data_IF_957549237095
#
_entry.id   IF_957549237095
#
_cell.length_a   1.000
_cell.length_b   1.000
_cell.length_c   1.000
_cell.angle_alpha   90.00
_cell.angle_beta   90.00
_cell.angle_gamma   90.00
#
_symmetry.space_group_name_H-M   'P 1'
#
loop_
_entity.id
_entity.type
_entity.pdbx_description
1 polymer ?
#
# COMPACT_ATOMS: atom_id res chain seq x y z
N UNK A 1 20.80 -19.91 -20.80
CA UNK A 1 20.90 -18.63 -19.98
C UNK A 1 19.67 -18.90 -19.56
N UNK A 2 18.01 -18.95 -19.89
CA UNK A 2 17.30 -18.95 -19.30
C UNK A 2 16.62 -19.99 -18.14
N UNK A 3 17.10 -21.37 -18.12
CA UNK A 3 17.71 -22.07 -17.33
C UNK A 3 17.99 -21.66 -15.78
N UNK A 4 19.45 -20.92 -15.91
CA UNK A 4 20.42 -20.12 -15.11
C UNK A 4 19.81 -18.73 -14.75
N UNK A 5 18.77 -18.19 -15.29
CA UNK A 5 18.39 -17.24 -14.66
C UNK A 5 16.95 -17.58 -13.72
N UNK A 6 16.19 -18.75 -14.57
CA UNK A 6 15.10 -19.16 -13.48
C UNK A 6 15.54 -19.71 -11.95
N UNK A 7 17.04 -20.22 -12.11
CA UNK A 7 17.76 -21.18 -10.89
C UNK A 7 18.14 -20.23 -9.94
N UNK A 8 18.48 -18.97 -10.63
CA UNK A 8 18.43 -17.47 -9.82
C UNK A 8 17.46 -16.82 -9.15
N UNK A 9 16.44 -16.78 -10.05
CA UNK A 9 14.73 -16.49 -9.05
C UNK A 9 14.73 -17.44 -7.93
N UNK A 10 14.59 -18.53 -8.54
CA UNK A 10 14.21 -19.66 -7.42
C UNK A 10 14.85 -19.40 -6.28
N UNK A 11 16.09 -18.85 -6.09
CA UNK A 11 17.00 -19.10 -4.53
C UNK A 11 17.04 -17.14 -4.14
N UNK A 12 16.07 -16.81 -4.47
CA UNK A 12 16.29 -15.21 -4.30
C UNK A 12 15.02 -15.61 -2.71
N UNK A 13 15.33 -15.53 -1.94
CA UNK A 13 14.87 -15.51 -0.35
C UNK A 13 15.50 -13.70 -0.24
N UNK A 14 14.58 -12.93 -0.32
CA UNK A 14 14.04 -11.78 -0.18
C UNK A 14 14.50 -11.30 1.59
N UNK A 15 15.18 -11.09 1.64
CA UNK A 15 15.82 -10.99 3.68
C UNK A 15 15.91 -9.66 3.91
N UNK A 16 15.64 -9.07 4.68
CA UNK A 16 15.77 -7.61 5.24
C UNK A 16 17.04 -7.40 4.96
N UNK A 17 17.84 -5.99 4.26
CA UNK A 17 18.93 -5.58 3.98
C UNK A 17 19.58 -6.40 2.52
N UNK A 18 18.47 -7.23 2.17
CA UNK A 18 19.65 -7.55 0.03
C UNK A 18 19.34 -6.86 -0.12
N UNK A 19 20.31 -6.77 -1.60
CA UNK A 19 20.59 -5.79 -2.56
C UNK A 19 19.00 -5.82 -3.31
N UNK A 20 18.62 -6.83 -3.31
CA UNK A 20 17.06 -7.20 -3.74
C UNK A 20 16.22 -5.99 -3.96
N UNK A 21 15.90 -5.99 -2.05
CA UNK A 21 14.85 -5.18 -1.62
C UNK A 21 15.19 -3.85 -1.48
N UNK A 22 16.37 -3.09 -1.89
CA UNK A 22 16.65 -1.79 -2.01
C UNK A 22 16.32 -1.41 -3.32
N UNK A 23 16.74 -2.86 -4.42
CA UNK A 23 16.25 -1.98 -5.58
C UNK A 23 14.87 -2.13 -5.72
N UNK A 24 14.14 -2.58 -5.45
CA UNK A 24 12.51 -2.33 -5.27
C UNK A 24 12.18 -1.68 -4.66
N UNK A 25 12.62 -1.09 -3.65
CA UNK A 25 12.36 0.21 -2.90
C UNK A 25 13.01 1.47 -3.95
N UNK A 26 13.61 1.50 -4.51
CA UNK A 26 14.20 2.54 -5.49
C UNK A 26 13.27 2.35 -6.68
N UNK A 27 13.13 1.54 -7.43
CA UNK A 27 12.06 0.99 -8.43
C UNK A 27 10.23 1.27 -7.77
N UNK A 28 10.12 0.70 -6.50
CA UNK A 28 8.66 1.37 -6.24
C UNK A 28 8.44 3.05 -5.91
N UNK A 29 9.90 3.48 -5.22
CA UNK A 29 9.77 4.96 -5.39
C UNK A 29 8.86 5.63 -6.92
N UNK A 30 9.70 5.12 -8.21
CA UNK A 30 9.53 5.41 -9.21
C UNK A 30 8.11 5.26 -9.70
N UNK A 31 7.27 3.92 -9.53
CA UNK A 31 6.23 3.80 -10.09
C UNK A 31 5.55 3.98 -9.24
N UNK A 32 6.01 4.67 -8.03
CA UNK A 32 4.46 5.55 -7.23
C UNK A 32 4.36 6.83 -7.89
N UNK A 33 5.84 7.23 -8.45
CA UNK A 33 5.64 8.58 -8.65
C UNK A 33 5.42 8.78 -9.97
N UNK A 34 5.28 7.93 -11.15
CA UNK A 34 4.65 7.52 -12.75
C UNK A 34 3.60 7.36 -12.94
N UNK A 35 2.88 7.73 -11.34
CA UNK A 35 1.48 7.25 -12.10
C UNK A 35 0.71 8.50 -12.15
N UNK A 36 1.17 9.60 -11.78
CA UNK A 36 0.28 10.83 -11.42
C UNK A 36 0.40 11.76 -13.47
N UNK A 37 1.65 11.30 -13.61
CA UNK A 37 2.17 11.42 -15.09
C UNK A 37 1.68 10.29 -16.38
N UNK A 38 1.75 9.42 -16.13
CA UNK A 38 1.45 8.50 -16.86
C UNK A 38 -0.41 8.64 -17.12
N UNK A 39 -0.62 8.93 -15.82
CA UNK A 39 -2.57 9.35 -16.22
C UNK A 39 -2.64 11.17 -16.96
N UNK A 40 -1.76 11.72 -16.47
CA UNK A 40 -1.96 12.84 -17.37
C UNK A 40 -1.79 12.42 -19.22
N UNK A 41 -0.96 11.16 -19.30
CA UNK A 41 -0.37 11.07 -20.76
C UNK A 41 -1.35 10.53 -21.14
N UNK A 42 -2.41 9.88 -20.17
CA UNK A 42 -3.29 8.75 -20.72
C UNK A 42 -4.75 9.34 -21.44
N UNK A 43 -4.77 10.80 -20.81
CA UNK A 43 -6.15 11.22 -21.13
C UNK A 43 -5.71 11.41 -22.80
N UNK A 44 -7.65 11.66 -23.27
CA UNK A 44 -7.48 11.97 -24.74
C UNK A 44 -7.34 13.80 -25.33
N UNK A 45 -7.62 14.16 -26.12
CA UNK A 45 -7.56 15.06 -27.02
C UNK A 45 -8.41 16.39 -25.63
N UNK A 46 -9.43 16.16 -25.69
CA UNK A 46 -10.44 16.57 -24.42
C UNK A 46 -9.51 16.98 -23.15
N UNK A 47 -8.58 16.34 -22.98
CA UNK A 47 -7.86 16.41 -21.43
C UNK A 47 -8.55 15.88 -20.46
N UNK A 48 -9.77 14.80 -20.92
CA UNK A 48 -10.21 13.89 -20.07
C UNK A 48 -9.89 12.46 -20.30
N UNK A 49 -10.28 11.61 -19.03
CA UNK A 49 -9.59 10.47 -18.54
C UNK A 49 -10.98 9.61 -19.55
N UNK A 50 -10.86 8.95 -20.93
CA UNK A 50 -11.65 8.22 -21.76
C UNK A 50 -12.06 6.92 -21.32
N UNK A 51 -11.41 5.95 -20.76
CA UNK A 51 -11.77 4.82 -20.05
C UNK A 51 -12.33 5.12 -18.83
N UNK A 52 -12.72 4.14 -18.37
CA UNK A 52 -13.40 3.44 -16.97
C UNK A 52 -12.65 3.19 -15.86
N UNK A 53 -12.12 4.08 -15.00
CA UNK A 53 -11.25 4.08 -13.55
C UNK A 53 -11.57 2.45 -12.89
N UNK A 54 -13.00 2.00 -12.94
CA UNK A 54 -13.37 0.75 -12.31
C UNK A 54 -12.86 -0.76 -13.03
N UNK A 55 -12.69 -0.14 -14.27
CA UNK A 55 -11.82 -1.37 -15.12
C UNK A 55 -10.44 -1.99 -15.19
N UNK A 56 -10.21 -0.44 -14.94
CA UNK A 56 -8.61 -0.23 -15.16
C UNK A 56 -7.85 -1.09 -13.76
N UNK A 57 -8.75 -1.05 -12.69
CA UNK A 57 -8.69 -1.33 -11.13
C UNK A 57 -8.64 -2.33 -11.10
N UNK A 58 -10.22 -3.24 -12.06
CA UNK A 58 -10.07 -4.56 -12.14
C UNK A 58 -9.09 -4.95 -12.78
N UNK A 59 -8.80 -4.77 -14.01
CA UNK A 59 -7.33 -5.12 -14.67
C UNK A 59 -5.91 -4.84 -14.27
N UNK A 60 -6.12 -4.34 -13.31
CA UNK A 60 -4.69 -4.14 -12.98
C UNK A 60 -4.65 -5.25 -11.64
N UNK A 61 -5.66 -6.02 -10.72
CA UNK A 61 -6.24 -6.66 -9.66
C UNK A 61 -5.50 -8.20 -10.38
N UNK A 62 -6.81 -8.31 -11.72
CA UNK A 62 -6.49 -9.51 -12.44
C UNK A 62 -4.84 -9.90 -13.26
N UNK A 63 -3.65 -8.51 -13.49
CA UNK A 63 -2.75 -8.60 -13.55
C UNK A 63 -1.70 -9.27 -12.48
N UNK A 64 -1.96 -8.70 -11.52
CA UNK A 64 -1.08 -8.88 -10.06
C UNK A 64 -1.29 -10.25 -9.71
N UNK A 65 -2.44 -10.71 -9.91
CA UNK A 65 -3.19 -12.37 -9.92
C UNK A 65 -2.62 -13.08 -10.92
N UNK A 66 -2.41 -12.78 -12.16
CA UNK A 66 -1.58 -13.37 -13.05
C UNK A 66 -0.19 -13.34 -12.86
N UNK A 67 0.30 -12.63 -12.90
CA UNK A 67 2.17 -12.23 -12.28
C UNK A 67 2.09 -13.18 -11.11
N UNK A 68 1.57 -13.09 -10.19
CA UNK A 68 1.65 -13.86 -9.54
C UNK A 68 1.43 -15.34 -9.08
N UNK A 69 0.75 -15.80 -9.91
CA UNK A 69 0.66 -17.37 -10.24
C UNK A 69 1.36 -17.63 -11.36
N UNK A 70 2.10 -17.20 -11.93
CA UNK A 70 3.25 -16.93 -13.00
C UNK A 70 4.61 -17.25 -12.35
N UNK A 71 4.60 -15.89 -11.83
CA UNK A 71 5.72 -16.30 -10.51
C UNK A 71 5.88 -17.62 -9.39
N UNK A 72 4.59 -18.01 -8.86
CA UNK A 72 4.10 -19.56 -8.51
C UNK A 72 5.35 -20.49 -9.22
N UNK A 73 4.14 -20.39 -10.15
CA UNK A 73 4.96 -21.90 -10.92
C UNK A 73 6.47 -21.64 -11.31
N UNK A 74 6.54 -20.59 -11.68
CA UNK A 74 8.46 -20.36 -12.37
C UNK A 74 9.07 -20.75 -10.56
N UNK A 75 8.69 -20.38 -10.18
CA UNK A 75 9.71 -20.52 -8.64
C UNK A 75 9.67 -21.76 -7.85
N UNK A 76 8.43 -22.25 -7.83
CA UNK A 76 8.01 -23.06 -6.79
C UNK A 76 8.08 -24.84 -8.17
N UNK A 77 7.91 -24.18 -9.16
CA UNK A 77 7.10 -25.64 -9.40
C UNK A 77 6.09 -26.12 -9.85
N UNK A 78 5.55 -26.73 -10.56
CA UNK A 78 3.75 -27.48 -9.99
C UNK A 78 4.24 -27.95 -8.91
N UNK A 79 5.30 -29.14 -9.23
CA UNK A 79 4.77 -29.69 -7.22
C UNK A 79 5.13 -29.00 -6.57
N UNK A 80 5.98 -27.59 -6.53
CA UNK A 80 6.06 -26.92 -5.12
C UNK A 80 4.97 -26.15 -5.17
N UNK A 81 4.25 -25.82 -6.00
CA UNK A 81 2.38 -25.20 -6.11
C UNK A 81 1.64 -26.49 -5.32
N UNK A 82 1.34 -27.11 -6.02
CA UNK A 82 0.52 -28.50 -4.89
C UNK A 82 1.14 -28.97 -3.39
N UNK A 83 2.11 -28.62 -3.02
CA UNK A 83 3.40 -28.76 -1.60
C UNK A 83 2.13 -27.85 -0.76
N UNK A 84 2.43 -26.34 -1.50
CA UNK A 84 2.27 -24.99 -0.61
C UNK A 84 0.69 -25.39 -0.12
N UNK A 85 -0.38 -25.46 -1.64
CA UNK A 85 -1.75 -25.87 -1.57
C UNK A 85 -2.19 -26.69 -0.36
N UNK A 86 -1.66 -28.05 -0.39
CA UNK A 86 -1.90 -28.95 0.52
C UNK A 86 -1.22 -28.78 1.51
N UNK A 87 -0.14 -28.01 2.18
CA UNK A 87 0.19 -27.14 3.31
C UNK A 87 -0.27 -26.00 3.73
N UNK A 88 -1.25 -25.88 3.47
CA UNK A 88 -2.84 -25.17 3.42
C UNK A 88 -2.67 -23.92 3.13
N UNK A 89 -2.29 -23.61 2.16
CA UNK A 89 -2.54 -21.67 1.71
C UNK A 89 -3.85 -21.53 1.01
N UNK A 90 -4.44 -22.47 1.06
CA UNK A 90 -5.89 -22.32 0.50
C UNK A 90 -6.91 -22.65 1.64
N UNK A 91 -6.30 -22.82 3.04
CA UNK A 91 -7.41 -23.25 3.89
C UNK A 91 -8.20 -21.94 4.75
N UNK A 92 -9.56 -22.55 4.43
CA UNK A 92 -10.51 -21.52 4.67
C UNK A 92 -10.48 -20.25 5.65
N UNK A 93 -9.79 -20.43 6.95
CA UNK A 93 -9.09 -19.55 7.91
C UNK A 93 -8.25 -18.63 7.31
N UNK A 94 -7.20 -18.96 6.73
CA UNK A 94 -6.12 -18.60 6.12
C UNK A 94 -6.65 -17.47 5.26
N UNK A 95 -7.31 -18.44 4.18
CA UNK A 95 -7.98 -17.31 3.38
C UNK A 95 -8.38 -16.20 3.37
N UNK A 96 -9.58 -16.34 4.36
CA UNK A 96 -10.44 -15.21 4.90
C UNK A 96 -9.29 -13.77 5.59
N UNK A 97 -8.59 -14.76 6.62
CA UNK A 97 -7.60 -13.37 7.22
C UNK A 97 -6.90 -13.05 5.95
N UNK A 98 -6.86 -12.92 4.91
CA UNK A 98 -6.24 -12.60 3.68
C UNK A 98 -7.17 -11.53 2.68
N UNK A 99 -8.26 -12.23 2.76
CA UNK A 99 -9.27 -11.25 2.22
C UNK A 99 -9.63 -10.39 3.15
N UNK A 100 -9.60 -10.00 4.42
CA UNK A 100 -9.84 -8.84 5.35
C UNK A 100 -8.66 -7.39 4.76
N UNK A 101 -7.45 -7.51 4.75
CA UNK A 101 -6.65 -6.49 3.71
C UNK A 101 -7.62 -5.82 2.39
N UNK A 102 -8.01 -7.04 1.77
CA UNK A 102 -8.18 -6.58 0.41
C UNK A 102 -9.42 -5.76 0.88
N UNK A 103 -10.52 -6.34 1.38
CA UNK A 103 -11.48 -5.48 1.60
C UNK A 103 -11.71 -4.41 2.27
N UNK A 104 -10.79 -4.02 3.22
CA UNK A 104 -9.93 -2.89 3.71
C UNK A 104 -9.98 -2.06 2.25
N UNK A 105 -8.73 -2.45 1.74
CA UNK A 105 -8.40 -1.22 0.54
C UNK A 105 -9.24 -0.97 -0.63
N UNK A 106 -10.88 -2.20 -0.46
CA UNK A 106 -12.01 -1.64 -1.59
C UNK A 106 -12.97 -0.25 -0.54
N UNK A 107 -13.20 -0.99 0.50
CA UNK A 107 -13.53 0.17 1.56
C UNK A 107 -12.93 1.33 1.50
N UNK A 108 -11.65 1.46 1.55
CA UNK A 108 -10.72 2.78 1.74
C UNK A 108 -10.94 3.44 0.33
N UNK A 109 -10.88 2.82 -0.83
CA UNK A 109 -10.99 3.57 -2.39
C UNK A 109 -12.67 3.81 -2.60
N UNK A 110 -13.46 3.43 -1.56
CA UNK A 110 -14.85 3.69 -1.98
C UNK A 110 -15.26 5.22 -0.92
N UNK A 111 -14.41 5.18 0.13
CA UNK A 111 -14.65 5.96 1.18
C UNK A 111 -14.25 7.44 0.59
N UNK A 112 -12.41 7.24 -0.23
CA UNK A 112 -11.85 8.51 -1.26
C UNK A 112 -12.48 8.91 -1.97
N UNK A 113 -13.76 8.45 -2.74
CA UNK A 113 -14.45 9.12 -3.59
C UNK A 113 -15.59 9.81 -2.89
N UNK A 114 -16.60 9.25 -1.71
CA UNK A 114 -17.36 9.77 -1.46
C UNK A 114 -16.42 11.03 -0.38
N UNK A 115 -15.59 11.31 -0.47
CA UNK A 115 -14.29 12.34 0.54
C UNK A 115 -14.44 12.85 -0.41
N UNK A 116 -14.02 12.71 -1.42
CA UNK A 116 -13.82 13.94 -2.65
C UNK A 116 -14.68 14.89 -3.41
N UNK A 117 -15.61 14.16 -3.17
CA UNK A 117 -16.89 14.72 -3.61
C UNK A 117 -17.52 15.46 -2.13
N UNK A 118 -17.24 15.50 -0.88
CA UNK A 118 -17.61 16.71 0.24
C UNK A 118 -16.90 17.29 0.94
N UNK A 119 -16.03 17.58 -0.37
CA UNK A 119 -14.58 18.55 0.13
C UNK A 119 -14.05 18.18 -1.40
N UNK A 120 -13.44 19.88 -1.39
CA UNK A 120 -12.76 20.03 -2.67
C UNK A 120 -11.20 19.22 -2.31
N UNK A 121 -10.61 19.60 -4.34
CA UNK A 121 -9.66 18.30 -3.95
C UNK A 121 -7.75 18.28 -3.36
N UNK A 122 -8.08 20.07 -3.17
CA UNK A 122 -7.10 20.36 -2.31
C UNK A 122 -6.78 20.09 -0.74
N UNK A 123 -7.91 20.24 0.01
CA UNK A 123 -8.18 19.88 1.38
C UNK A 123 -7.93 18.03 1.34
N UNK A 124 -8.72 17.59 0.22
CA UNK A 124 -8.68 16.16 0.18
C UNK A 124 -6.85 15.71 -0.16
N UNK A 125 -6.18 16.40 -0.56
CA UNK A 125 -4.74 16.11 -0.99
C UNK A 125 -3.83 16.37 0.35
N UNK A 126 -4.45 17.67 1.42
CA UNK A 126 -3.82 17.68 2.39
C UNK A 126 -4.07 16.84 3.37
N UNK A 127 -5.57 16.84 3.50
CA UNK A 127 -5.79 15.87 5.01
C UNK A 127 -5.48 14.21 4.76
N UNK A 128 -5.54 13.61 3.39
CA UNK A 128 -5.14 12.22 3.11
C UNK A 128 -3.65 12.12 3.60
N UNK A 129 -3.22 13.03 4.17
CA UNK A 129 -1.34 12.56 4.81
C UNK A 129 -1.36 12.15 5.65
N UNK A 130 -2.53 12.59 7.01
CA UNK A 130 -2.94 12.22 8.41
C UNK A 130 -2.84 10.57 8.43
N UNK A 131 -2.97 9.85 7.03
CA UNK A 131 -2.71 8.29 7.39
C UNK A 131 -1.32 8.53 7.70
N UNK A 132 -0.40 9.18 7.39
CA UNK A 132 0.78 8.74 8.35
C UNK A 132 1.15 8.12 10.30
N UNK A 133 0.24 9.55 10.29
CA UNK A 133 -0.08 9.19 12.24
C UNK A 133 -0.62 8.06 12.28
N UNK A 134 -1.57 7.80 11.55
CA UNK A 134 -2.71 6.74 11.86
C UNK A 134 -2.55 5.61 11.21
N UNK A 135 -0.85 5.32 10.70
CA UNK A 135 -0.50 4.22 10.88
C UNK A 135 0.72 3.93 11.45
N UNK A 136 1.03 5.10 11.92
CA UNK A 136 1.70 4.64 13.10
C UNK A 136 1.51 4.07 14.18
N UNK A 137 0.49 4.81 14.72
CA UNK A 137 -0.38 4.24 15.82
C UNK A 137 -1.11 2.90 15.74
N UNK A 138 -1.70 2.49 15.13
CA UNK A 138 -2.03 1.30 14.27
C UNK A 138 -1.18 0.41 14.45
N UNK A 139 0.07 0.59 13.75
CA UNK A 139 1.55 -0.10 13.37
C UNK A 139 1.65 -0.10 15.27
N UNK A 140 1.58 0.27 15.72
CA UNK A 140 2.38 0.00 17.49
C UNK A 140 1.46 -0.56 17.86
N UNK A 141 -0.04 -0.44 17.94
CA UNK A 141 -1.53 -1.32 18.52
C UNK A 141 -1.21 -2.71 18.12
N UNK A 142 -1.27 -3.09 16.48
CA UNK A 142 -1.25 -4.74 16.21
C UNK A 142 0.31 -5.26 16.08
N UNK A 143 1.37 -4.46 15.82
CA UNK A 143 2.52 -5.41 15.13
C UNK A 143 2.86 -5.71 16.79
N UNK A 144 2.55 -4.91 17.87
CA UNK A 144 2.60 -5.04 19.17
C UNK A 144 4.68 -4.68 19.22
N UNK A 145 4.92 -3.67 18.20
CA UNK A 145 6.27 -3.32 18.24
C UNK A 145 6.43 -1.84 18.67
N UNK A 146 6.89 -1.31 19.62
CA UNK A 146 7.73 -0.28 20.02
C UNK A 146 8.76 0.59 19.26
N UNK A 147 7.90 1.87 18.47
CA UNK A 147 8.77 2.78 17.95
C UNK A 147 9.39 3.84 18.94
N UNK A 148 10.82 3.69 18.15
CA UNK A 148 11.77 4.48 19.48
C UNK A 148 11.71 5.77 19.25
N UNK A 149 12.48 7.22 19.87
CA UNK A 149 11.76 8.55 20.44
C UNK A 149 11.93 9.13 18.75
N UNK A 150 12.84 8.56 18.36
CA UNK A 150 13.54 9.07 16.85
C UNK A 150 12.88 8.71 15.52
N UNK A 151 11.96 7.52 16.10
CA UNK A 151 11.07 6.94 15.14
C UNK A 151 9.77 7.81 15.52
N UNK A 152 9.45 8.06 16.53
CA UNK A 152 7.82 8.51 16.86
C UNK A 152 7.97 10.36 16.22
N UNK A 153 9.32 10.74 16.52
CA UNK A 153 9.42 12.36 16.00
C UNK A 153 9.80 12.37 14.25
N UNK A 154 10.20 11.29 13.64
CA UNK A 154 10.15 11.24 12.32
C UNK A 154 8.56 11.30 11.69
N UNK A 155 7.57 10.49 12.15
CA UNK A 155 6.33 10.46 11.23
C UNK A 155 5.81 11.87 11.60
N UNK A 156 5.82 12.66 12.49
CA UNK A 156 5.13 14.13 12.23
C UNK A 156 6.15 14.75 11.02
N UNK A 157 7.45 14.47 11.14
CA UNK A 157 7.88 15.57 10.35
C UNK A 157 7.85 15.00 8.61
N UNK A 158 7.36 13.41 8.47
CA UNK A 158 7.11 13.09 7.68
C UNK A 158 5.93 13.56 7.12
N UNK A 159 4.97 13.88 8.42
CA UNK A 159 3.67 14.07 7.66
C UNK A 159 3.56 15.25 7.12
N UNK A 160 4.32 16.39 7.75
CA UNK A 160 4.28 17.91 7.62
C UNK A 160 5.28 17.69 6.39
N UNK A 161 6.14 17.27 5.95
CA UNK A 161 6.97 17.36 4.18
C UNK A 161 5.70 16.83 3.29
N UNK A 162 5.21 16.22 3.47
CA UNK A 162 3.77 15.64 2.50
C UNK A 162 2.83 16.47 2.73
N UNK A 163 1.99 17.18 3.46
CA UNK A 163 1.51 18.18 3.42
C UNK A 163 2.31 19.14 2.55
N UNK A 164 3.50 20.29 2.62
CA UNK A 164 4.32 20.79 2.73
C UNK A 164 4.40 20.82 0.49
N UNK A 165 4.52 19.40 0.23
CA UNK A 165 4.98 19.42 -0.97
C UNK A 165 3.66 19.32 -1.87
N UNK A 166 2.19 18.91 -1.36
CA UNK A 166 0.94 18.85 -1.74
C UNK A 166 0.49 20.55 -1.72
N UNK A 167 0.79 21.48 -0.95
CA UNK A 167 0.66 22.93 -1.25
C UNK A 167 1.69 23.18 -2.18
N UNK A 168 2.83 23.07 -2.18
CA UNK A 168 3.43 23.06 -3.43
C UNK A 168 3.48 22.91 -4.56
N UNK A 169 2.55 21.20 -5.45
CA UNK A 169 1.96 21.24 -6.33
C UNK A 169 0.74 22.02 -6.62
N UNK A 170 -0.32 22.20 -5.28
CA UNK A 170 -1.28 23.35 -5.75
C UNK A 170 -1.01 24.87 -5.97
N UNK A 171 0.10 25.13 -5.42
CA UNK A 171 0.60 27.23 -5.88
C UNK A 171 0.60 27.24 -7.28
N UNK A 172 1.19 25.88 -7.99
CA UNK A 172 1.72 26.09 -9.23
C UNK A 172 0.49 25.81 -10.39
N UNK A 173 -0.47 24.87 -9.82
CA UNK A 173 -1.67 24.95 -10.92
C UNK A 173 -2.39 26.07 -10.67
N UNK A 174 -2.14 26.96 -9.71
CA UNK A 174 -2.66 27.94 -9.84
C UNK A 174 -1.98 29.61 -10.64
N UNK A 175 -0.66 29.21 -10.65
CA UNK A 175 0.18 30.32 -11.37
C UNK A 175 0.12 30.30 -12.61
N UNK A 176 0.13 28.70 -13.61
CA UNK A 176 -0.56 28.56 -14.74
C UNK A 176 -1.62 28.91 -15.27
N UNK A 177 -2.73 29.74 -14.68
CA UNK A 177 -3.98 30.06 -14.61
C UNK A 177 -4.05 31.75 -14.45
N UNK A 178 -3.05 32.25 -13.63
CA UNK A 178 -3.40 33.55 -12.85
C UNK A 178 -2.41 34.48 -14.08
N UNK A 179 -2.74 34.73 -15.18
CA UNK A 179 -2.14 35.65 -16.07
C UNK A 179 -3.29 35.90 -16.79
N UNK A 180 -4.74 35.82 -16.09
CA UNK A 180 -5.91 36.43 -16.76
C UNK A 180 -7.16 36.58 -15.49
N UNK A 181 -6.58 36.84 -14.22
CA UNK A 181 -7.74 37.62 -13.07
C UNK A 181 -6.95 37.87 -11.93
N UNK A 182 -7.29 39.06 -11.30
CA UNK A 182 -6.89 40.06 -10.55
C UNK A 182 -7.99 39.33 -9.34
N UNK A 183 -8.52 38.55 -9.23
CA UNK A 183 -9.72 38.45 -7.90
C UNK A 183 -8.85 37.26 -6.97
N UNK A 184 -7.63 37.05 -6.74
CA UNK A 184 -7.43 35.75 -6.21
C UNK A 184 -7.33 35.44 -4.84
N UNK A 185 -7.68 36.51 -4.28
CA UNK A 185 -7.56 36.20 -2.72
C UNK A 185 -9.10 36.03 -2.60
N UNK A 186 -10.32 36.29 -3.41
CA UNK A 186 -11.76 36.09 -3.01
C UNK A 186 -11.89 34.44 -3.21
N UNK A 187 -11.29 33.96 -4.36
CA UNK A 187 -11.28 32.98 -5.20
C UNK A 187 -10.47 31.39 -4.07
N UNK A 188 -9.62 31.80 -3.76
CA UNK A 188 -8.85 31.48 -2.76
C UNK A 188 -9.55 31.00 -1.41
N UNK A 189 -10.44 31.98 -0.60
CA UNK A 189 -10.82 31.81 0.18
C UNK A 189 -12.17 31.32 -0.06
N UNK A 190 -12.73 31.09 -1.57
CA UNK A 190 -14.02 30.24 -2.00
C UNK A 190 -13.49 29.18 -2.42
N UNK A 191 -12.29 28.48 -2.74
CA UNK A 191 -12.23 27.26 -3.02
C UNK A 191 -11.91 25.84 -2.29
N UNK A 192 -11.86 26.40 -0.92
CA UNK A 192 -10.98 25.84 0.17
C UNK A 192 -12.45 25.13 1.16
N UNK A 193 -13.03 23.98 0.16
CA UNK A 193 -14.64 24.01 0.70
C UNK A 193 -14.30 22.69 1.60
N UNK A 194 -14.75 22.89 2.75
CA UNK A 194 -14.28 21.28 3.58
C UNK A 194 -15.54 21.30 4.39
N UNK A 195 -17.05 20.34 3.85
CA UNK A 195 -18.31 19.67 4.70
C UNK A 195 -17.50 19.04 6.12
N UNK A 196 -18.06 19.67 7.40
CA UNK A 196 -18.39 18.29 8.53
C UNK A 196 -18.31 17.35 8.19
N UNK A 197 -19.36 17.35 7.33
CA UNK A 197 -19.21 15.16 6.63
C UNK A 197 -18.03 14.51 6.59
N UNK A 198 -17.44 15.56 5.28
CA UNK A 198 -15.94 15.66 4.79
C UNK A 198 -15.21 14.68 5.26
N UNK A 199 -15.23 15.75 6.81
CA UNK A 199 -13.94 15.71 8.13
C UNK A 199 -14.24 14.48 8.49
N UNK A 200 -15.59 13.82 8.64
CA UNK A 200 -15.92 12.38 9.22
C UNK A 200 -15.24 10.93 8.28
N UNK A 201 -16.06 11.46 7.20
CA UNK A 201 -15.10 10.29 5.90
C UNK A 201 -13.80 10.64 6.05
N UNK A 202 -13.09 11.81 6.03
CA UNK A 202 -11.25 11.95 6.09
C UNK A 202 -10.92 11.05 7.32
N UNK A 203 -11.74 10.94 8.51
CA UNK A 203 -10.84 10.35 9.49
C UNK A 203 -10.91 9.11 9.38
N UNK A 204 -12.31 8.62 8.69
CA UNK A 204 -12.40 7.05 8.42
C UNK A 204 -11.39 6.68 7.45
N UNK A 205 -11.72 7.25 6.23
CA UNK A 205 -10.23 7.23 5.22
C UNK A 205 -8.79 6.59 5.78
N UNK A 206 -8.20 7.52 6.57
CA UNK A 206 -7.07 7.62 7.17
C UNK A 206 -6.68 6.64 8.01
N UNK A 207 -8.03 6.42 8.95
CA UNK A 207 -7.90 4.95 9.84
C UNK A 207 -7.84 3.66 8.95
N UNK A 208 -9.12 3.59 8.01
CA UNK A 208 -9.32 2.38 7.29
C UNK A 208 -7.68 2.19 6.50
N UNK A 209 -7.39 2.91 5.62
CA UNK A 209 -5.91 3.16 5.20
C UNK A 209 -4.68 3.01 6.07
N UNK A 210 -4.74 3.06 6.91
CA UNK A 210 -3.42 2.49 8.18
C UNK A 210 -3.49 1.50 8.25
N UNK A 211 -5.00 1.06 8.66
CA UNK A 211 -5.37 -0.45 9.13
C UNK A 211 -5.11 -1.40 8.46
N UNK A 212 -5.57 -1.22 6.94
CA UNK A 212 -5.44 -1.84 5.48
C UNK A 212 -4.04 -2.26 5.29
N UNK A 213 -2.93 -1.38 5.79
CA UNK A 213 -1.58 -1.48 5.37
C UNK A 213 -0.82 -2.66 6.64
N UNK A 214 -1.12 -1.76 7.60
CA UNK A 214 -0.74 -2.39 8.53
C UNK A 214 -1.06 -4.30 8.92
N UNK A 215 -2.28 -4.37 8.84
CA UNK A 215 -3.00 -5.71 9.05
C UNK A 215 -2.58 -6.13 7.62
N UNK A 216 -2.24 -6.22 6.73
CA UNK A 216 -1.57 -6.44 5.57
C UNK A 216 -0.23 -7.21 5.86
N UNK A 217 0.55 -5.86 6.61
CA UNK A 217 1.71 -6.70 7.03
C UNK A 217 2.20 -7.34 7.76
N UNK A 218 1.03 -7.77 8.90
CA UNK A 218 0.56 -8.42 10.07
C UNK A 218 0.50 -9.95 9.41
N UNK A 219 -0.88 -10.11 8.35
CA UNK A 219 -0.81 -11.23 7.76
C UNK A 219 0.19 -11.74 7.03
N UNK A 220 1.39 -11.05 6.02
CA UNK A 220 2.19 -11.45 5.15
C UNK A 220 3.22 -12.18 6.00
N UNK A 221 3.73 -11.68 7.17
CA UNK A 221 4.33 -11.71 8.51
C UNK A 221 4.27 -12.99 9.15
N UNK A 222 2.67 -13.02 9.43
CA UNK A 222 2.60 -14.58 9.92
C UNK A 222 3.49 -15.31 9.53
N UNK A 223 3.24 -16.12 8.48
CA UNK A 223 3.84 -16.57 7.67
C UNK A 223 5.11 -16.65 6.79
N UNK A 224 6.22 -16.11 7.66
CA UNK A 224 7.37 -15.25 6.90
C UNK A 224 7.77 -17.15 5.79
N UNK A 225 7.74 -17.93 6.49
CA UNK A 225 8.48 -18.87 5.47
C UNK A 225 7.61 -19.80 4.51
N UNK A 226 6.35 -19.45 4.18
CA UNK A 226 5.84 -19.67 3.12
C UNK A 226 6.00 -18.61 1.95
N UNK A 227 6.21 -19.24 0.46
CA UNK A 227 6.25 -18.40 -0.58
C UNK A 227 5.18 -17.28 -0.95
N UNK A 228 6.00 -16.02 -0.83
CA UNK A 228 5.44 -14.90 -1.08
C UNK A 228 3.91 -14.96 -2.16
N UNK A 229 4.20 -15.55 -3.31
CA UNK A 229 3.38 -16.00 -4.79
C UNK A 229 1.95 -16.62 -4.23
N UNK A 230 2.43 -17.29 -3.38
CA UNK A 230 1.13 -18.21 -3.12
C UNK A 230 0.46 -17.24 -1.76
N UNK A 231 0.90 -16.35 -0.92
CA UNK A 231 0.06 -15.30 0.14
C UNK A 231 -0.82 -14.54 -0.95
N UNK A 232 0.23 -14.16 -2.00
CA UNK A 232 -0.92 -12.89 -2.52
C UNK A 232 -1.86 -13.20 -3.68
N UNK A 233 -1.35 -14.68 -3.86
CA UNK A 233 -2.60 -15.69 -4.68
C UNK A 233 -3.73 -15.18 -4.41
N UNK A 234 -4.69 -15.74 -3.13
CA UNK A 234 -6.18 -15.47 -2.52
C UNK A 234 -6.39 -13.66 -2.10
N UNK A 235 -5.17 -12.94 -1.90
CA UNK A 235 -5.53 -11.88 -1.70
C UNK A 235 -5.67 -11.07 -2.89
N UNK A 236 -4.94 -10.71 -4.42
CA UNK A 236 -5.63 -10.53 -5.22
C UNK A 236 -6.69 -11.19 -6.10
N UNK A 237 -6.78 -12.98 -5.55
CA UNK A 237 -8.32 -13.09 -6.15
C UNK A 237 -9.31 -12.36 -5.38
N UNK A 238 -9.81 -12.29 -4.21
CA UNK A 238 -10.54 -11.57 -3.37
C UNK A 238 -10.24 -9.97 -4.18
N UNK A 239 -9.28 -9.38 -4.16
CA UNK A 239 -9.28 -7.88 -5.05
C UNK A 239 -10.24 -7.96 -6.35
N UNK A 240 -9.79 -9.04 -7.06
CA UNK A 240 -10.28 -9.01 -8.52
C UNK A 240 -11.73 -9.28 -7.98
N UNK A 241 -12.38 -10.25 -7.49
CA UNK A 241 -13.78 -10.23 -6.92
C UNK A 241 -14.77 -9.16 -6.52
N UNK A 242 -13.88 -8.33 -5.60
CA UNK A 242 -14.30 -7.03 -5.32
C UNK A 242 -14.00 -5.95 -6.27
N UNK A 243 -13.73 -5.90 -6.86
CA UNK A 243 -13.73 -4.75 -7.81
C UNK A 243 -14.09 -5.44 -9.52
N UNK A 244 -14.46 -6.79 -9.46
CA UNK A 244 -15.62 -6.96 -10.26
C UNK A 244 -16.56 -6.58 -10.07
N UNK A 245 -17.13 -6.55 -8.89
CA UNK A 245 -18.29 -6.19 -8.52
C UNK A 245 -18.62 -4.79 -8.74
N UNK A 246 -17.47 -4.30 -8.01
CA UNK A 246 -17.36 -2.95 -8.33
C UNK A 246 -17.91 -1.80 -9.56
N UNK A 247 -17.32 -2.82 -10.35
CA UNK A 247 -17.29 -2.67 -12.09
C UNK A 247 -18.12 -2.93 -12.65
N UNK A 248 -19.20 -3.87 -12.24
CA UNK A 248 -19.93 -4.85 -13.25
C UNK A 248 -21.47 -3.66 -12.04
N UNK A 249 -21.63 -3.52 -10.95
CA UNK A 249 -22.60 -2.44 -10.25
C UNK A 249 -22.38 -1.25 -10.84
N UNK A 250 -21.16 -0.34 -10.67
CA UNK A 250 -21.10 1.16 -11.78
C UNK A 250 -21.62 0.85 -13.20
N UNK A 251 -21.58 -0.05 -13.92
CA UNK A 251 -21.74 -0.23 -15.29
C UNK A 251 -23.20 -0.51 -15.38
N UNK A 252 -24.20 -1.11 -14.43
CA UNK A 252 -25.06 -1.14 -14.47
C UNK A 252 -26.22 -0.37 -14.52
N UNK A 253 -25.65 0.41 -13.37
CA UNK A 253 -26.34 2.03 -13.00
C UNK A 253 -25.87 3.04 -14.54
N UNK A 254 -25.11 2.61 -15.13
CA UNK A 254 -24.93 3.63 -16.15
C UNK A 254 -25.99 2.89 -17.75
N UNK A 255 -26.16 1.58 -17.49
CA UNK A 255 -27.10 0.90 -18.92
C UNK A 255 -28.67 1.10 -18.32
N UNK A 256 -29.00 1.83 -17.01
CA UNK A 256 -30.55 2.24 -16.96
C UNK A 256 -30.68 3.78 -17.25
N UNK A 257 -29.28 4.55 -17.85
CA UNK A 257 -29.89 5.41 -18.50
C UNK A 257 -30.15 5.40 -19.82
N UNK A 258 -29.36 4.28 -20.74
CA UNK A 258 -29.51 4.24 -22.20
C UNK A 258 -30.44 3.28 -22.09
N UNK A 259 -31.28 2.27 -21.45
CA UNK A 259 -32.45 1.57 -21.28
C UNK A 259 -33.64 2.67 -21.93
N UNK A 260 -33.69 4.33 -21.67
CA UNK A 260 -34.48 5.06 -22.03
C UNK A 260 -34.71 5.52 -23.12
N UNK A 261 -33.44 5.24 -24.06
CA UNK A 261 -33.31 5.23 -25.35
C UNK A 261 -33.24 4.05 -26.25
N UNK A 262 -32.97 3.52 -25.75
CA UNK A 262 -32.88 1.60 -26.65
C UNK A 262 -34.34 0.98 -26.19
N UNK A 263 -35.20 1.81 -25.67
CA UNK A 263 -36.92 1.19 -25.57
C UNK A 263 -37.50 1.12 -26.59
N UNK A 264 -36.96 1.26 -27.99
CA UNK A 264 -37.60 1.39 -29.48
C UNK A 264 -37.23 0.15 -30.26
N UNK A 265 -36.53 -0.58 -29.78
CA UNK A 265 -36.04 -2.05 -30.88
C UNK A 265 -35.89 -3.19 -29.57
N UNK A 266 -36.50 -4.42 -29.49
CA UNK A 266 -37.18 -5.75 -29.35
C UNK A 266 -36.71 -6.12 -27.89
N UNK A 267 -38.29 -6.55 -27.44
CA UNK A 267 -38.41 -7.07 -26.13
C UNK A 267 -37.68 -8.66 -26.05
N UNK A 268 -36.93 -9.09 -26.65
CA UNK A 268 -36.52 -10.15 -26.47
C UNK A 268 -34.98 -10.48 -26.40
N UNK A 269 -34.21 -9.92 -26.49
CA UNK A 269 -32.41 -9.14 -26.51
C UNK A 269 -32.39 -8.79 -25.45
N UNK A 270 -33.30 -8.00 -24.35
CA UNK A 270 -32.81 -6.98 -23.09
C UNK A 270 -31.94 -7.88 -22.10
N UNK A 271 -32.47 -9.20 -21.57
CA UNK A 271 -31.36 -10.15 -20.62
C UNK A 271 -30.17 -10.39 -21.35
N UNK A 272 -29.83 -10.29 -22.78
CA UNK A 272 -28.85 -10.87 -23.04
C UNK A 272 -27.82 -9.66 -23.40
N UNK A 273 -28.17 -8.45 -23.39
CA UNK A 273 -27.57 -7.13 -23.87
C UNK A 273 -27.55 -6.86 -22.33
N UNK A 274 -27.81 -7.09 -21.26
CA UNK A 274 -27.69 -6.11 -19.88
C UNK A 274 -26.60 -7.38 -19.21
N UNK A 275 -26.71 -8.63 -19.71
CA UNK A 275 -25.76 -9.99 -18.92
C UNK A 275 -24.39 -8.80 -19.93
N UNK A 276 -24.36 -9.08 -21.17
CA UNK A 276 -22.70 -9.37 -22.14
C UNK A 276 -22.37 -7.51 -21.95
N UNK A 277 -23.41 -6.72 -21.99
CA UNK A 277 -23.13 -5.08 -22.17
C UNK A 277 -21.75 -4.67 -21.35
N UNK A 278 -21.97 -5.09 -19.80
CA UNK A 278 -20.62 -4.43 -19.05
C UNK A 278 -19.17 -4.69 -19.32
N UNK A 279 -19.36 -6.43 -20.21
CA UNK A 279 -18.03 -7.21 -20.97
C UNK A 279 -17.69 -6.75 -21.98
N UNK A 280 -18.44 -5.98 -23.34
CA UNK A 280 -18.23 -5.29 -24.11
C UNK A 280 -17.25 -4.13 -24.17
N UNK A 281 -17.63 -3.54 -23.18
CA UNK A 281 -17.61 -1.85 -22.86
C UNK A 281 -16.02 -2.03 -21.64
N UNK A 282 -15.68 -3.27 -21.36
CA UNK A 282 -14.99 -3.40 -20.42
C UNK A 282 -13.12 -2.56 -21.03
N UNK A 283 -13.24 -2.35 -22.62
CA UNK A 283 -11.91 -1.66 -23.06
C UNK A 283 -11.94 -0.34 -23.59
N UNK A 284 -13.22 -0.23 -23.23
CA UNK A 284 -13.42 1.27 -23.66
C UNK A 284 -13.01 2.17 -23.23
N UNK A 285 -12.41 3.31 -24.42
CA UNK A 285 -11.10 4.10 -24.43
C UNK A 285 -10.05 4.07 -23.88
N UNK A 286 -9.63 2.14 -24.24
CA UNK A 286 -8.38 2.09 -23.64
C UNK A 286 -7.16 2.48 -24.20
N UNK A 287 -6.24 2.92 -24.29
CA UNK A 287 -5.18 3.56 -24.95
C UNK A 287 -3.49 2.81 -24.95
N UNK A 288 -2.16 2.98 -25.97
CA UNK A 288 -1.35 2.20 -25.40
C UNK A 288 -1.04 3.13 -23.67
N UNK A 289 -1.26 3.58 -23.29
CA UNK A 289 -0.58 4.49 -21.77
C UNK A 289 -1.64 3.74 -20.72
N UNK A 290 -2.81 4.05 -21.07
CA UNK A 290 -3.81 2.90 -20.11
C UNK A 290 -2.72 1.34 -19.83
N UNK A 291 -3.08 0.83 -21.00
CA UNK A 291 -1.85 -0.42 -20.42
C UNK A 291 -0.45 -0.42 -19.97
N UNK A 292 0.21 1.03 -20.04
CA UNK A 292 1.17 1.38 -19.50
C UNK A 292 0.77 1.35 -17.91
N UNK A 293 -0.07 2.33 -17.57
CA UNK A 293 -0.34 2.36 -15.90
C UNK A 293 -0.95 0.92 -15.40
N UNK A 294 -1.54 0.02 -16.18
CA UNK A 294 -2.13 -0.69 -15.32
C UNK A 294 -0.57 -2.00 -15.50
N UNK A 295 -0.17 -2.02 -16.03
CA UNK A 295 1.52 -2.61 -15.81
C UNK A 295 2.20 -2.20 -14.48
N UNK A 296 2.32 -1.33 -15.00
CA UNK A 296 3.37 -0.51 -13.60
C UNK A 296 2.86 -0.20 -12.49
N UNK A 297 1.15 -0.29 -12.25
CA UNK A 297 0.34 -0.15 -11.01
C UNK A 297 0.22 -1.74 -10.59
N UNK A 298 0.26 -2.61 -11.46
CA UNK A 298 0.15 -4.34 -11.13
C UNK A 298 1.93 -4.81 -10.46
N UNK A 299 3.04 -3.99 -11.30
CA UNK A 299 4.22 -4.05 -10.56
C UNK A 299 4.14 -3.64 -9.48
N UNK A 300 3.68 -2.15 -8.89
CA UNK A 300 3.82 -1.56 -7.83
C UNK A 300 3.39 -2.02 -6.98
N UNK A 301 2.37 -2.75 -7.12
CA UNK A 301 1.01 -3.79 -6.48
C UNK A 301 1.90 -4.82 -5.78
N UNK A 302 2.69 -5.98 -6.60
CA UNK A 302 3.98 -6.56 -6.63
C UNK A 302 4.97 -6.15 -5.36
N UNK A 303 5.81 -5.20 -6.00
CA UNK A 303 6.67 -4.03 -5.03
C UNK A 303 6.13 -4.34 -3.61
N UNK A 304 5.11 -3.66 -3.42
CA UNK A 304 4.53 -3.21 -2.16
C UNK A 304 4.68 -4.28 -1.07
N UNK A 305 3.95 -5.74 -2.16
CA UNK A 305 3.91 -6.95 -1.64
C UNK A 305 4.97 -7.40 -0.74
N UNK A 306 6.37 -7.25 -1.36
CA UNK A 306 7.80 -7.72 -0.90
C UNK A 306 7.98 -6.62 0.00
N UNK A 307 7.51 -5.33 -0.02
CA UNK A 307 8.04 -4.30 1.67
C UNK A 307 7.16 -4.90 2.45
N UNK A 308 6.05 -5.14 2.12
CA UNK A 308 5.18 -5.55 3.30
C UNK A 308 5.55 -6.80 3.99
N UNK A 309 5.81 -7.44 3.70
CA UNK A 309 6.46 -8.70 4.00
C UNK A 309 7.83 -8.93 4.40
N UNK A 310 8.83 -8.05 4.00
CA UNK A 310 10.26 -8.01 4.06
C UNK A 310 10.75 -6.53 4.75
N UNK A 311 9.92 -5.80 4.89
CA UNK A 311 10.27 -4.26 5.39
C UNK A 311 8.63 -3.86 6.32
N UNK A 312 8.68 -3.11 6.10
CA UNK A 312 7.73 -2.50 6.74
C UNK A 312 6.83 -1.49 6.31
N UNK A 313 5.34 -1.56 6.63
CA UNK A 313 4.63 -0.35 6.01
C UNK A 313 4.74 1.05 6.52
N UNK A 314 5.47 0.99 7.50
CA UNK A 314 5.90 2.27 7.94
C UNK A 314 7.27 2.92 6.52
N UNK A 315 8.28 1.94 5.59
CA UNK A 315 8.94 1.90 5.12
C UNK A 315 8.36 2.26 3.67
N UNK A 316 6.89 1.79 3.50
CA UNK A 316 6.18 2.04 2.41
C UNK A 316 5.80 3.79 2.51
N UNK A 317 5.21 4.08 3.63
CA UNK A 317 5.20 5.43 3.28
C UNK A 317 6.01 6.46 3.61
N UNK A 318 7.44 5.85 3.76
CA UNK A 318 8.65 6.93 3.48
C UNK A 318 8.57 6.80 1.75
N UNK A 319 8.13 5.47 0.78
CA UNK A 319 8.41 5.26 -0.17
C UNK A 319 7.32 6.07 -1.12
N UNK A 320 6.64 6.28 -0.30
CA UNK A 320 5.00 7.33 -0.70
C UNK A 320 5.20 8.75 -0.77
N UNK A 321 6.19 9.30 0.41
CA UNK A 321 6.93 10.32 0.52
C UNK A 321 7.50 11.14 -0.64
N UNK A 322 9.03 10.47 -0.73
CA UNK A 322 10.03 10.51 -1.87
C UNK A 322 8.95 10.60 -3.31
N UNK A 323 8.29 9.26 -3.57
CA UNK A 323 7.92 9.53 -4.79
C UNK A 323 6.96 10.65 -5.18
N UNK A 324 5.92 11.25 -4.53
CA UNK A 324 5.83 12.60 -4.13
C UNK A 324 6.65 13.78 -4.84
N UNK A 325 7.56 13.51 -4.21
CA UNK A 325 8.91 14.92 -4.63
C UNK A 325 9.52 14.35 -5.77
N UNK A 326 9.33 13.44 -6.20
CA UNK A 326 10.04 12.89 -7.54
C UNK A 326 9.13 13.02 -8.30
N UNK A 327 7.76 13.19 -8.29
CA UNK A 327 6.19 13.65 -9.04
C UNK A 327 6.58 15.11 -9.06
N UNK A 328 6.85 15.52 -8.43
CA UNK A 328 6.78 16.95 -8.41
C UNK A 328 8.03 17.54 -9.12
N UNK A 329 9.25 16.86 -8.93
CA UNK A 329 10.55 17.62 -9.63
C UNK A 329 10.53 16.75 -10.92
N UNK A 330 10.09 15.78 -11.10
CA UNK A 330 9.25 15.56 -13.08
C UNK A 330 8.89 16.56 -13.50
N UNK A 331 7.73 17.33 -13.00
CA UNK A 331 6.70 18.08 -13.42
C UNK A 331 8.10 19.49 -13.41
N UNK A 332 8.41 20.03 -12.16
CA UNK A 332 9.32 21.26 -12.37
C UNK A 332 10.76 20.88 -13.79
N UNK A 333 10.98 19.88 -14.00
CA UNK A 333 12.02 19.48 -15.39
C UNK A 333 11.09 19.47 -16.45
N UNK A 334 9.85 18.77 -16.67
CA UNK A 334 9.44 18.44 -17.88
C UNK A 334 8.56 20.00 -18.24
N UNK A 335 8.14 20.76 -17.52
CA UNK A 335 7.34 22.09 -17.78
C UNK A 335 8.15 23.24 -17.39
N UNK A 336 9.75 23.25 -17.36
CA UNK A 336 10.60 24.28 -17.08
C UNK A 336 10.21 25.44 -16.44
N UNK A 337 9.78 24.83 -14.93
CA UNK A 337 8.73 25.59 -13.65
C UNK A 337 9.89 26.19 -13.07
N UNK A 338 9.46 27.38 -12.62
CA UNK A 338 10.64 27.50 -11.47
C UNK A 338 10.44 26.80 -9.81
N UNK A 339 11.22 26.77 -9.24
CA UNK A 339 11.97 25.75 -7.85
C UNK A 339 10.43 26.77 -6.82
N UNK A 340 9.73 25.81 -6.02
CA UNK A 340 9.43 26.60 -4.92
C UNK A 340 9.91 26.85 -3.57
N UNK A 341 10.05 27.48 -3.29
CA UNK A 341 10.29 27.28 -2.14
C UNK A 341 9.99 25.99 -0.59
N UNK A 342 8.21 26.01 -0.65
CA UNK A 342 7.84 24.65 -0.08
C UNK A 342 8.63 23.43 -0.93
N UNK A 343 8.52 23.80 -1.97
CA UNK A 343 8.96 22.15 -2.45
C UNK A 343 10.40 21.65 -1.84
N UNK A 344 11.55 22.68 -2.02
CA UNK A 344 13.13 22.88 -1.34
C UNK A 344 12.96 22.18 0.61
N UNK A 345 11.97 22.49 0.82
CA UNK A 345 11.70 22.80 2.44
C UNK A 345 10.99 21.28 2.73
N UNK A 346 10.00 20.93 1.64
CA UNK A 346 9.91 19.37 1.71
C UNK A 346 10.91 18.27 1.23
N UNK A 347 11.86 18.83 0.37
CA UNK A 347 12.71 17.98 0.19
C UNK A 347 13.69 17.67 1.53
N UNK A 348 13.85 18.64 2.17
CA UNK A 348 14.84 18.91 3.06
C UNK A 348 14.30 17.60 4.11
N UNK A 349 13.14 18.11 4.60
CA UNK A 349 12.07 17.50 5.87
C UNK A 349 12.27 15.99 5.29
N UNK A 350 11.85 15.58 4.60
CA UNK A 350 11.84 14.15 4.11
C UNK A 350 13.27 13.38 4.37
N UNK A 351 14.21 13.91 3.76
CA UNK A 351 15.96 13.74 3.89
C UNK A 351 15.92 13.42 5.27
N UNK A 352 15.51 14.53 6.11
CA UNK A 352 15.63 14.72 7.76
C UNK A 352 14.50 13.55 8.60
N UNK A 353 13.78 13.04 8.08
CA UNK A 353 12.89 12.09 8.87
C UNK A 353 13.28 10.66 8.27
N UNK A 354 13.76 10.52 6.89
CA UNK A 354 14.52 9.27 6.86
C UNK A 354 16.35 9.04 7.88
N UNK A 355 16.80 10.02 7.84
CA UNK A 355 17.67 10.17 8.51
C UNK A 355 17.53 9.86 9.90
N UNK A 356 16.14 10.26 10.53
CA UNK A 356 16.03 10.30 11.84
C UNK A 356 15.59 9.30 12.31
N UNK A 357 14.95 8.49 11.38
CA UNK A 357 13.71 7.08 11.67
C UNK A 357 14.92 6.02 11.69
N UNK A 358 15.78 6.40 10.73
CA UNK A 358 17.33 5.66 10.67
C UNK A 358 18.33 5.12 11.70
N UNK A 359 18.24 6.34 12.56
CA UNK A 359 19.23 6.58 13.71
C UNK A 359 19.03 5.55 14.34
N UNK A 360 20.32 4.24 15.04
CA UNK A 360 20.43 3.78 16.07
C UNK A 360 19.74 4.33 17.15
N UNK A 361 18.82 3.91 18.04
CA UNK A 361 18.42 3.99 19.47
C UNK A 361 19.80 4.20 20.04
N UNK A 362 19.96 5.87 20.81
CA UNK A 362 21.41 5.55 21.60
C UNK A 362 20.95 4.16 22.98
N UNK A 363 22.58 3.94 22.77
CA UNK A 363 22.49 2.49 23.80
C UNK A 363 22.31 3.38 25.66
N UNK A 364 21.34 2.89 25.98
CA UNK A 364 20.85 3.33 27.42
C UNK A 364 21.93 2.32 28.44
N UNK A 365 22.67 2.57 28.87
CA UNK A 365 23.34 2.64 29.97
C UNK A 365 23.11 1.14 30.55
N UNK A 366 23.60 0.04 29.64
CA UNK A 366 23.66 -1.38 30.29
C UNK A 366 25.16 -1.20 30.90
N UNK A 367 25.77 -0.49 30.71
CA UNK A 367 27.23 -0.35 31.44
C UNK A 367 27.38 0.26 32.89
N UNK A 368 26.53 0.15 33.79
CA UNK A 368 26.44 0.65 35.29
C UNK A 368 26.00 0.17 36.34
N UNK A 369 25.85 -1.15 35.93
CA UNK A 369 25.51 -2.27 37.05
C UNK A 369 25.72 -3.92 36.88
N UNK A 370 27.37 -3.71 37.15
CA UNK A 370 27.91 -4.81 37.32
C UNK A 370 29.12 -5.21 37.95
N UNK A 371 29.33 -4.31 39.31
CA UNK A 371 30.29 -4.95 40.00
C UNK A 371 30.01 -5.09 41.58
N UNK A 372 29.82 -6.07 41.68
CA UNK A 372 29.29 -6.12 42.90
C UNK A 372 29.93 -7.78 43.25
N UNK A 373 30.76 -7.95 44.72
CA UNK A 373 31.58 -8.77 44.61
C UNK A 373 30.73 -10.47 44.78
N UNK A 374 31.44 -11.57 44.12
CA UNK A 374 30.46 -13.17 44.43
C UNK A 374 30.97 -13.01 45.42
N UNK A 375 29.35 -13.80 45.89
CA UNK A 375 29.40 -14.71 47.39
C UNK A 375 29.20 -16.02 46.80
N UNK A 376 29.98 -17.01 47.60
CA UNK A 376 30.10 -18.44 46.69
C UNK A 376 28.89 -19.62 46.94
N UNK A 377 28.35 -19.99 45.79
CA UNK A 377 27.48 -21.10 45.57
C UNK A 377 27.99 -22.20 47.06
N UNK A 378 26.57 -22.64 47.42
CA UNK A 378 26.05 -23.95 48.76
C UNK A 378 25.75 -24.88 48.14
N UNK A 379 25.89 -25.78 47.58
CA UNK A 379 25.56 -27.34 47.03
C UNK A 379 24.39 -27.76 48.28
N UNK A 380 23.41 -28.18 47.72
CA UNK A 380 22.54 -29.25 49.16
C UNK A 380 20.95 -29.52 48.62
N UNK A 381 20.70 -30.96 48.10
CA UNK A 381 19.97 -31.86 48.06
C UNK A 381 18.53 -31.58 47.90
N UNK A 382 17.83 -32.43 47.14
CA UNK A 382 17.09 -33.32 46.79
C UNK A 382 15.84 -33.45 47.84
N UNK A 383 14.66 -33.05 46.99
CA UNK A 383 13.60 -33.89 47.61
C UNK A 383 11.86 -34.07 46.77
N UNK A 384 11.86 -34.90 46.14
CA UNK A 384 10.38 -34.96 45.02
C UNK A 384 9.10 -35.05 45.88
N UNK A 385 8.71 -34.62 44.77
CA UNK A 385 6.64 -35.32 45.28
C UNK A 385 6.29 -35.19 43.29
N UNK A 386 5.42 -36.13 43.19
CA UNK A 386 5.22 -36.13 41.65
C UNK A 386 3.75 -36.20 41.62
N UNK A 387 2.75 -35.74 41.14
CA UNK A 387 1.54 -35.63 40.88
C UNK A 387 1.69 -35.57 38.96
N UNK A 388 0.32 -36.57 38.45
CA UNK A 388 -0.29 -36.88 37.15
C UNK A 388 -1.61 -36.00 37.45
N UNK A 389 -1.79 -35.56 36.59
CA UNK A 389 -2.76 -35.78 35.30
C UNK A 389 -3.56 -34.57 34.60
N UNK A 390 -3.92 -34.61 33.60
CA UNK A 390 -4.55 -34.14 32.51
C UNK A 390 -5.14 -32.56 32.53
N UNK A 391 -5.24 -32.12 31.54
CA UNK A 391 -6.35 -30.99 30.82
C UNK A 391 -5.69 -29.63 30.94
N UNK A 392 -4.87 -29.01 30.63
CA UNK A 392 -5.30 -27.12 29.95
C UNK A 392 -4.60 -27.16 28.83
N UNK A 393 -5.78 -27.57 27.35
CA UNK A 393 -5.64 -26.83 26.33
C UNK A 393 -5.84 -25.21 26.60
N UNK A 394 -5.29 -24.71 25.68
CA UNK A 394 -5.27 -23.27 25.21
C UNK A 394 -4.17 -22.01 25.54
N UNK A 395 -3.87 -21.34 24.23
CA UNK A 395 -2.73 -20.12 24.18
C UNK A 395 -1.17 -20.61 23.82
N UNK A 396 -0.76 -21.00 22.91
CA UNK A 396 0.90 -20.43 22.79
C UNK A 396 0.82 -19.00 23.39
N UNK A 397 0.86 -18.58 24.48
CA UNK A 397 1.73 -17.11 24.78
C UNK A 397 3.34 -16.95 23.59
N UNK A 398 2.99 -15.26 23.33
CA UNK A 398 4.03 -15.34 22.54
C UNK A 398 5.24 -14.83 23.46
N UNK A 399 6.28 -15.98 23.51
CA UNK A 399 7.17 -15.41 24.57
C UNK A 399 8.25 -14.49 23.88
N UNK A 400 8.25 -13.05 24.63
CA UNK A 400 9.50 -12.52 24.36
C UNK A 400 10.63 -12.82 24.81
N UNK A 401 11.68 -13.46 23.56
CA UNK A 401 12.88 -13.30 23.37
C UNK A 401 13.60 -13.72 22.51
N UNK A 402 14.18 -12.56 21.25
CA UNK A 402 15.84 -12.17 21.39
C UNK A 402 16.25 -12.66 20.44
N UNK A 403 16.16 -11.99 19.69
CA UNK A 403 16.55 -12.05 17.85
C UNK A 403 18.45 -11.48 18.91
N UNK A 404 19.23 -11.56 19.04
CA UNK A 404 20.29 -11.70 19.36
C UNK A 404 20.98 -12.57 19.62
N UNK A 405 21.75 -13.36 18.02
CA UNK A 405 22.18 -14.65 18.38
C UNK A 405 22.54 -15.41 17.37
N UNK A 406 22.14 -14.72 15.74
CA UNK A 406 22.71 -15.70 14.73
C UNK A 406 23.29 -14.28 13.95
N UNK A 407 24.73 -14.18 14.39
CA UNK A 407 25.86 -13.63 13.68
C UNK A 407 27.11 -13.86 14.36
N UNK A 408 26.92 -15.55 14.15
CA UNK A 408 28.49 -16.10 14.22
C UNK A 408 28.19 -17.93 13.18
N UNK A 409 29.07 -17.93 12.16
CA UNK A 409 29.38 -19.08 11.51
C UNK A 409 28.86 -20.41 10.61
N UNK A 410 29.03 -19.76 9.78
CA UNK A 410 29.44 -21.42 8.40
C UNK A 410 27.94 -20.73 7.58
#
# INVERSE_FOLDING_TARGET
MLGACLSALRRVRVTQGSPLLRVLLVAGVFTYGSHSVLTNLSKGDDGRVAYNVASVVLMTELCKLLISCTLALLTLGTRGVVGEVRAGAFKPRFFLLLSVPALLYALNNNTAYYAQQAMDPVSFMVLCNFKIITTAILFRLIMNRSLSRNQWLAMPILLFSSILNSMAGLAKHSSIVDESAQDTNILLKSALYVSPYGLMLMVMYCTISGFAGVYAEYVLKSRMHASLHMQNIPLYLCGVVMNATAYFWSSSSTNAVIDDTALRLSHSATSLVWMLGPFARLFDGYNGWTWVIILTQAGNGLILSVVMKHSTNIVKLFMIALSMLLSTATSILAFDMSLSWEFVLALVLVLWAIALYHTPAPASSAATMSTGPARPVAHGAAAAFGESDQQRSLLPFVHKQGYSGMLKQV
#
